data_IF_290157071117
#
_entry.id   IF_290157071117
#
_cell.length_a   1.000
_cell.length_b   1.000
_cell.length_c   1.000
_cell.angle_alpha   90.00
_cell.angle_beta   90.00
_cell.angle_gamma   90.00
#
_symmetry.space_group_name_H-M   'P 1'
#
loop_
_entity.id
_entity.type
_entity.pdbx_description
1 polymer ?
#
# COMPACT_ATOMS: atom_id res chain seq x y z
N UNK A 1 8.16 -22.79 -32.64
CA UNK A 1 8.17 -21.08 -32.69
C UNK A 1 6.57 -21.20 -32.52
N UNK A 2 6.79 -20.11 -31.04
CA UNK A 2 5.29 -19.49 -30.69
C UNK A 2 5.01 -18.14 -31.58
N UNK A 3 4.13 -18.64 -32.09
CA UNK A 3 3.46 -17.43 -32.84
C UNK A 3 2.90 -15.90 -32.02
N UNK A 4 3.40 -14.94 -32.48
CA UNK A 4 2.62 -13.73 -31.41
C UNK A 4 1.52 -13.64 -31.77
N UNK A 5 0.44 -13.74 -30.75
CA UNK A 5 -1.19 -13.32 -30.99
C UNK A 5 -1.23 -11.68 -31.52
N UNK A 6 -2.28 -11.46 -32.57
CA UNK A 6 -2.06 -10.12 -32.72
C UNK A 6 -2.88 -9.47 -31.91
N UNK A 7 -2.69 -8.44 -32.18
CA UNK A 7 -3.55 -7.71 -30.84
C UNK A 7 -5.13 -7.23 -30.99
N UNK A 8 -5.16 -7.99 -31.96
CA UNK A 8 -7.04 -7.99 -32.30
C UNK A 8 -7.58 -9.10 -31.46
N UNK A 9 -6.79 -10.56 -31.12
CA UNK A 9 -6.91 -11.45 -30.45
C UNK A 9 -6.87 -11.17 -29.12
N UNK A 10 -6.02 -10.18 -28.77
CA UNK A 10 -5.66 -9.87 -27.68
C UNK A 10 -6.91 -9.03 -27.21
N UNK A 11 -7.35 -7.95 -27.55
CA UNK A 11 -8.74 -7.36 -27.65
C UNK A 11 -9.96 -8.23 -27.43
N UNK A 12 -10.19 -9.19 -28.16
CA UNK A 12 -10.95 -9.98 -28.21
C UNK A 12 -11.30 -10.65 -26.79
N UNK A 13 -10.17 -10.85 -25.95
CA UNK A 13 -9.95 -12.05 -25.18
C UNK A 13 -9.98 -10.54 -23.51
N UNK A 14 -9.91 -9.57 -24.14
CA UNK A 14 -10.03 -8.44 -22.93
C UNK A 14 -11.44 -8.17 -22.46
N UNK A 15 -12.31 -7.92 -23.57
CA UNK A 15 -13.36 -7.53 -24.15
C UNK A 15 -14.41 -9.11 -23.49
N UNK A 16 -13.68 -10.06 -23.49
CA UNK A 16 -14.64 -11.63 -22.56
C UNK A 16 -14.48 -11.67 -21.48
N UNK A 17 -13.38 -10.83 -20.77
CA UNK A 17 -13.01 -11.12 -19.12
C UNK A 17 -13.82 -10.70 -18.46
N UNK A 18 -14.70 -9.23 -18.51
CA UNK A 18 -15.27 -8.80 -17.83
C UNK A 18 -16.99 -8.98 -17.74
N UNK A 19 -17.08 -10.19 -18.10
CA UNK A 19 -18.28 -10.66 -17.84
C UNK A 19 -18.65 -12.44 -17.62
N UNK A 20 -17.02 -12.62 -16.69
CA UNK A 20 -17.64 -13.95 -15.86
C UNK A 20 -16.86 -13.71 -14.37
N UNK A 21 -17.13 -12.27 -13.96
CA UNK A 21 -16.43 -12.49 -11.83
C UNK A 21 -17.70 -12.27 -11.55
N UNK A 22 -19.11 -12.44 -12.01
CA UNK A 22 -19.84 -12.35 -10.93
C UNK A 22 -21.40 -13.97 -11.15
N UNK A 23 -21.20 -14.52 -10.13
CA UNK A 23 -21.80 -15.40 -10.22
C UNK A 23 -20.73 -17.10 -9.97
N UNK A 24 -20.64 -17.36 -9.06
CA UNK A 24 -20.53 -18.44 -7.99
C UNK A 24 -20.37 -18.04 -6.43
N UNK A 25 -21.66 -17.87 -5.63
CA UNK A 25 -21.88 -18.58 -4.39
C UNK A 25 -22.41 -20.12 -4.44
N UNK A 26 -21.78 -20.91 -4.53
CA UNK A 26 -22.24 -22.22 -3.74
C UNK A 26 -22.73 -22.29 -2.37
N UNK A 27 -23.84 -22.00 -1.85
CA UNK A 27 -24.48 -22.85 -0.81
C UNK A 27 -24.37 -24.20 -1.03
N UNK A 28 -23.67 -24.81 0.07
CA UNK A 28 -24.16 -26.41 0.45
C UNK A 28 -23.77 -26.72 1.55
N UNK A 29 -24.35 -26.85 2.68
CA UNK A 29 -25.10 -27.69 2.77
C UNK A 29 -24.53 -28.60 3.56
N UNK A 30 -24.89 -28.73 4.96
CA UNK A 30 -24.53 -29.86 6.23
C UNK A 30 -25.08 -30.92 5.79
N UNK A 31 -24.12 -32.23 6.42
CA UNK A 31 -23.93 -33.42 7.08
C UNK A 31 -22.76 -33.97 6.84
N UNK A 32 -22.65 -34.84 7.59
CA UNK A 32 -21.37 -35.31 8.42
C UNK A 32 -20.53 -35.89 8.05
N UNK A 33 -19.01 -36.01 8.44
CA UNK A 33 -18.33 -37.26 8.48
C UNK A 33 -17.00 -36.50 8.72
N UNK A 34 -16.96 -37.06 10.09
CA UNK A 34 -15.65 -36.42 11.38
C UNK A 34 -13.76 -36.22 10.37
N UNK A 35 -13.83 -34.87 10.44
CA UNK A 35 -12.63 -34.70 10.64
C UNK A 35 -12.28 -33.90 11.77
N UNK A 36 -11.29 -33.59 12.56
CA UNK A 36 -11.27 -32.56 13.83
C UNK A 36 -11.67 -31.17 13.51
N UNK A 37 -12.49 -30.72 14.45
CA UNK A 37 -12.98 -29.15 13.97
C UNK A 37 -12.30 -28.96 15.77
N UNK A 38 -11.57 -27.09 15.41
CA UNK A 38 -11.57 -26.94 16.77
C UNK A 38 -12.30 -26.06 16.76
N UNK A 39 -13.46 -26.08 17.78
CA UNK A 39 -14.69 -25.43 18.01
C UNK A 39 -14.56 -24.03 18.38
N UNK A 40 -13.28 -23.48 18.78
CA UNK A 40 -13.16 -21.83 18.59
C UNK A 40 -11.88 -21.68 18.93
N UNK A 41 -11.22 -20.78 18.69
CA UNK A 41 -9.83 -19.80 18.91
C UNK A 41 -9.07 -19.45 19.97
N UNK A 42 -10.01 -20.13 21.21
CA UNK A 42 -9.30 -20.61 22.10
C UNK A 42 -8.30 -21.96 22.11
N UNK A 43 -9.26 -22.90 20.93
CA UNK A 43 -8.45 -24.45 21.02
C UNK A 43 -7.25 -24.30 20.35
N UNK A 44 -7.52 -23.82 19.43
CA UNK A 44 -6.83 -22.86 18.56
C UNK A 44 -5.44 -22.57 19.39
N UNK A 45 -5.53 -21.53 20.26
CA UNK A 45 -4.59 -21.05 20.94
C UNK A 45 -4.00 -22.07 22.05
N UNK A 46 -4.80 -22.98 22.74
CA UNK A 46 -4.25 -23.75 23.17
C UNK A 46 -3.10 -24.75 22.77
N UNK A 47 -3.75 -25.06 21.32
CA UNK A 47 -2.27 -25.96 20.86
C UNK A 47 -1.64 -25.26 20.34
N UNK A 48 -1.16 -23.80 20.82
CA UNK A 48 -0.31 -23.06 20.00
C UNK A 48 0.78 -22.71 21.44
N UNK A 49 -0.02 -22.77 22.74
CA UNK A 49 0.65 -22.09 23.86
C UNK A 49 0.83 -23.88 24.59
N UNK A 50 0.90 -24.76 24.70
CA UNK A 50 1.16 -26.32 24.88
C UNK A 50 2.38 -26.62 24.30
N UNK A 51 3.10 -26.12 24.50
CA UNK A 51 5.10 -26.46 24.05
C UNK A 51 5.41 -26.17 25.90
N UNK A 52 4.85 -26.91 26.50
CA UNK A 52 5.57 -26.96 27.88
C UNK A 52 6.41 -26.56 28.80
N UNK A 53 5.49 -26.36 30.03
CA UNK A 53 6.82 -26.43 31.56
C UNK A 53 5.57 -26.87 32.39
N UNK A 54 5.58 -28.09 32.94
CA UNK A 54 5.26 -28.46 34.35
C UNK A 54 5.76 -27.81 35.54
N UNK A 55 5.58 -27.04 36.45
CA UNK A 55 5.36 -27.29 37.67
C UNK A 55 4.98 -26.53 39.10
N UNK A 56 4.13 -26.47 39.63
CA UNK A 56 3.91 -26.08 41.06
C UNK A 56 4.32 -24.28 41.40
N UNK A 57 3.45 -23.66 41.45
CA UNK A 57 2.64 -22.86 42.55
C UNK A 57 1.37 -21.99 42.72
N UNK A 58 0.62 -22.83 43.49
CA UNK A 58 -0.47 -22.05 43.31
C UNK A 58 -0.77 -20.40 44.25
N UNK A 59 -1.90 -19.95 42.90
CA UNK A 59 -2.00 -18.74 43.20
C UNK A 59 -3.50 -18.53 42.50
N UNK A 60 -4.46 -17.62 43.67
CA UNK A 60 -6.21 -18.38 42.98
C UNK A 60 -6.31 -17.28 42.10
N UNK A 61 -7.56 -17.89 41.08
CA UNK A 61 -8.36 -17.17 39.92
C UNK A 61 -8.57 -15.61 40.50
N UNK A 62 -8.51 -14.94 39.49
CA UNK A 62 -9.52 -13.37 39.33
C UNK A 62 -8.74 -13.00 38.37
N UNK A 63 -10.54 -12.74 37.22
CA UNK A 63 -10.63 -13.09 36.20
C UNK A 63 -10.53 -10.96 35.50
N UNK A 64 -9.94 -10.72 34.56
CA UNK A 64 -9.89 -9.54 33.65
C UNK A 64 -8.99 -9.28 32.60
N UNK A 65 -9.06 -10.71 31.69
CA UNK A 65 -8.91 -10.24 30.18
C UNK A 65 -9.75 -9.24 29.91
N UNK A 66 -9.36 -7.87 29.76
CA UNK A 66 -9.65 -6.83 28.88
C UNK A 66 -9.52 -7.08 27.41
N UNK A 67 -10.10 -6.99 26.23
CA UNK A 67 -9.63 -6.94 25.32
C UNK A 67 -8.88 -5.79 24.76
N UNK A 68 -7.49 -5.83 24.49
CA UNK A 68 -7.02 -4.82 23.86
C UNK A 68 -7.66 -4.09 22.65
N UNK A 69 -7.70 -2.57 22.25
CA UNK A 69 -8.63 -1.55 21.26
C UNK A 69 -8.56 -1.86 20.28
N UNK A 70 -9.46 -1.99 19.21
CA UNK A 70 -9.91 -2.54 17.65
C UNK A 70 -8.99 -0.77 17.58
N UNK A 71 -7.98 -1.02 16.00
CA UNK A 71 -8.09 0.67 15.37
C UNK A 71 -8.96 0.51 14.37
N UNK A 72 -10.21 0.94 14.73
CA UNK A 72 -11.31 1.23 13.77
C UNK A 72 -10.65 2.42 13.14
N UNK A 73 -10.42 2.04 11.87
CA UNK A 73 -10.78 3.12 10.54
C UNK A 73 -11.65 4.08 10.73
N UNK A 74 -12.23 4.93 11.75
CA UNK A 74 -13.40 5.54 11.43
C UNK A 74 -13.46 6.27 10.44
N UNK A 75 -14.30 5.99 9.34
CA UNK A 75 -14.67 6.99 8.43
C UNK A 75 -15.89 7.91 8.91
N UNK A 76 -15.40 8.26 10.12
CA UNK A 76 -16.00 9.68 11.40
C UNK A 76 -14.69 10.17 11.17
N UNK A 77 -14.26 11.10 10.72
CA UNK A 77 -13.69 12.35 11.08
C UNK A 77 -14.75 13.05 11.43
N UNK A 78 -15.24 13.51 12.36
CA UNK A 78 -16.37 13.92 13.00
C UNK A 78 -17.11 15.12 11.86
N UNK A 79 -18.56 14.92 11.00
CA UNK A 79 -19.09 15.82 10.79
C UNK A 79 -18.80 17.04 11.60
N UNK A 80 -18.46 18.23 10.60
CA UNK A 80 -17.86 19.71 10.85
C UNK A 80 -19.28 20.56 10.83
N UNK A 81 -20.11 19.77 10.88
CA UNK A 81 -21.38 20.70 11.60
C UNK A 81 -21.02 21.41 13.13
N UNK A 82 -20.98 22.85 13.41
CA UNK A 82 -20.95 23.37 14.88
C UNK A 82 -19.92 23.03 15.84
N UNK A 83 -19.02 23.78 15.02
CA UNK A 83 -17.89 24.41 15.67
C UNK A 83 -18.07 26.43 15.88
N UNK A 84 -19.18 26.83 15.55
CA UNK A 84 -19.62 28.03 16.08
C UNK A 84 -19.10 27.90 17.83
N UNK A 85 -18.73 28.71 18.38
CA UNK A 85 -18.43 28.47 20.29
C UNK A 85 -17.28 27.72 20.56
N UNK A 86 -15.90 28.53 20.44
CA UNK A 86 -14.45 27.68 21.51
C UNK A 86 -15.05 27.82 22.80
N UNK A 87 -14.32 26.86 23.45
CA UNK A 87 -14.84 26.47 25.18
C UNK A 87 -12.94 27.56 25.36
N UNK A 88 -13.07 28.57 26.11
CA UNK A 88 -12.31 29.54 26.35
C UNK A 88 -11.25 28.37 27.25
N UNK A 89 -10.09 27.73 27.45
CA UNK A 89 -9.48 27.60 28.94
C UNK A 89 -8.74 28.94 29.63
N UNK A 90 -8.82 29.07 30.75
CA UNK A 90 -8.50 29.67 31.45
C UNK A 90 -6.78 29.64 31.81
N UNK A 91 -5.82 30.30 31.79
CA UNK A 91 -4.24 29.66 31.42
C UNK A 91 -3.38 30.31 31.10
N UNK A 92 -2.72 31.50 31.45
CA UNK A 92 -1.43 32.14 30.90
C UNK A 92 -1.06 32.07 29.55
N UNK A 93 -1.05 33.67 29.20
CA UNK A 93 -0.64 34.04 27.92
C UNK A 93 0.43 34.37 27.96
N UNK A 94 1.48 33.48 27.09
CA UNK A 94 3.24 33.93 26.15
C UNK A 94 2.47 34.05 24.98
N UNK A 95 2.61 35.16 24.81
CA UNK A 95 2.04 34.80 23.03
C UNK A 95 3.15 34.84 21.85
N UNK A 96 3.01 34.13 21.67
CA UNK A 96 3.98 33.52 19.98
C UNK A 96 2.79 34.20 19.07
N UNK A 97 2.91 34.99 18.82
CA UNK A 97 2.02 35.45 17.51
C UNK A 97 1.98 34.31 16.43
N UNK A 98 0.29 33.53 16.35
CA UNK A 98 0.02 33.06 15.37
C UNK A 98 0.57 33.73 13.56
N UNK A 99 1.11 32.72 12.74
CA UNK A 99 1.12 33.59 11.62
C UNK A 99 0.08 33.34 10.72
N UNK A 100 0.31 34.99 10.19
CA UNK A 100 -1.44 35.38 9.56
C UNK A 100 -1.21 34.33 8.20
N UNK A 101 -1.80 33.37 7.88
CA UNK A 101 -2.05 32.65 7.09
C UNK A 101 -2.75 33.82 5.96
N UNK A 102 -1.69 34.25 4.56
CA UNK A 102 -2.25 34.76 4.20
C UNK A 102 -3.14 34.47 3.28
N UNK A 103 -4.25 35.67 2.62
CA UNK A 103 -5.46 35.26 2.41
C UNK A 103 -5.27 34.68 0.76
N UNK A 104 -5.05 33.64 0.37
CA UNK A 104 -5.52 33.17 -1.07
C UNK A 104 -5.95 33.15 -1.48
N UNK A 105 -5.88 34.37 -2.93
CA UNK A 105 -6.81 34.65 -3.81
C UNK A 105 -6.76 33.96 -5.03
N UNK A 106 -7.93 33.59 -5.46
CA UNK A 106 -7.80 32.73 -6.54
C UNK A 106 -8.65 33.50 -7.76
N UNK A 107 -8.13 34.05 -9.25
CA UNK A 107 -8.43 34.55 -10.47
C UNK A 107 -8.82 33.07 -11.20
N UNK A 108 -9.80 33.96 -12.63
CA UNK A 108 -10.01 33.15 -13.48
C UNK A 108 -9.36 33.33 -14.44
N UNK A 109 -8.28 32.14 -14.63
CA UNK A 109 -6.98 32.09 -15.59
C UNK A 109 -6.66 30.68 -15.37
N UNK A 110 -6.17 30.43 -16.83
CA UNK A 110 -5.65 29.00 -16.55
C UNK A 110 -4.40 28.86 -16.12
N UNK A 111 -3.82 27.84 -15.38
CA UNK A 111 -2.09 28.02 -15.52
C UNK A 111 -1.63 27.75 -16.52
N UNK A 112 -0.17 28.67 -16.60
CA UNK A 112 0.40 28.60 -17.69
C UNK A 112 1.46 27.49 -17.53
N UNK A 113 1.32 26.49 -18.45
CA UNK A 113 2.31 25.08 -18.97
C UNK A 113 3.56 25.81 -18.40
N UNK A 114 4.19 24.67 -17.43
CA UNK A 114 5.68 25.22 -17.15
C UNK A 114 6.55 24.80 -17.98
N UNK A 115 7.25 25.21 -19.43
CA UNK A 115 8.10 24.64 -20.25
C UNK A 115 8.88 23.65 -19.51
N UNK A 116 9.69 23.83 -19.30
CA UNK A 116 10.67 23.22 -18.05
C UNK A 116 10.63 21.72 -17.98
N UNK A 117 9.03 21.18 -17.59
CA UNK A 117 8.65 20.39 -17.12
C UNK A 117 8.53 19.44 -18.14
N UNK A 118 9.14 19.50 -19.73
CA UNK A 118 9.12 19.23 -20.57
C UNK A 118 10.76 18.50 -20.65
N UNK A 119 11.44 19.02 -19.62
CA UNK A 119 13.10 18.75 -19.98
C UNK A 119 13.06 17.55 -18.37
N UNK A 120 12.89 15.98 -19.12
CA UNK A 120 12.95 15.05 -18.09
C UNK A 120 14.06 14.32 -18.81
N UNK A 121 14.64 13.86 -17.89
CA UNK A 121 16.27 12.96 -18.26
C UNK A 121 15.61 11.88 -18.36
N UNK A 122 15.53 10.98 -19.26
CA UNK A 122 15.76 9.76 -19.03
C UNK A 122 16.58 8.79 -18.10
N UNK A 123 16.54 8.74 -17.04
CA UNK A 123 17.58 8.19 -16.35
C UNK A 123 18.00 6.32 -17.02
N UNK A 124 19.55 6.03 -17.11
CA UNK A 124 19.99 4.64 -17.52
C UNK A 124 19.55 3.86 -16.79
N UNK A 125 19.36 2.58 -17.07
CA UNK A 125 19.26 1.90 -15.94
C UNK A 125 20.79 0.78 -15.92
N UNK A 126 20.65 0.48 -14.63
CA UNK A 126 22.34 -0.32 -14.14
C UNK A 126 22.52 -1.14 -15.43
N UNK A 127 24.03 -0.96 -15.76
CA UNK A 127 24.89 -2.05 -16.17
C UNK A 127 24.40 -3.59 -15.71
N UNK A 128 24.50 -3.84 -14.46
CA UNK A 128 24.12 -5.01 -13.29
C UNK A 128 22.49 -5.42 -13.59
N UNK A 129 21.55 -4.92 -14.18
CA UNK A 129 20.15 -4.63 -14.18
C UNK A 129 20.07 -5.17 -15.39
N UNK A 130 20.75 -4.52 -16.65
CA UNK A 130 21.13 -4.72 -18.04
C UNK A 130 21.54 -6.37 -18.36
N UNK A 131 22.70 -6.80 -17.41
CA UNK A 131 23.16 -8.00 -17.42
C UNK A 131 22.41 -9.13 -16.73
N UNK A 132 21.59 -8.99 -16.21
CA UNK A 132 20.49 -10.22 -15.66
C UNK A 132 20.41 -10.93 -16.54
N UNK A 133 20.38 -12.70 -16.58
CA UNK A 133 19.63 -13.58 -17.27
C UNK A 133 18.43 -13.23 -17.37
N UNK A 134 17.25 -13.33 -16.29
CA UNK A 134 16.12 -12.98 -16.60
C UNK A 134 15.49 -12.12 -14.90
N UNK A 135 14.17 -11.52 -15.47
CA UNK A 135 13.96 -10.87 -14.33
C UNK A 135 13.44 -11.55 -12.97
N UNK A 136 13.77 -12.64 -12.55
CA UNK A 136 13.58 -13.54 -11.55
C UNK A 136 14.70 -13.14 -10.74
N UNK A 137 16.15 -13.18 -11.32
CA UNK A 137 17.03 -12.55 -10.89
C UNK A 137 17.23 -11.04 -9.84
N UNK A 138 15.83 -10.04 -10.35
CA UNK A 138 16.08 -8.90 -10.22
C UNK A 138 15.02 -9.70 -8.28
N UNK A 139 13.99 -9.94 -8.85
CA UNK A 139 13.18 -9.95 -7.67
C UNK A 139 13.61 -10.82 -6.65
N UNK A 140 14.27 -12.14 -7.07
CA UNK A 140 14.78 -12.70 -5.86
C UNK A 140 16.62 -12.66 -6.49
N UNK A 141 17.47 -11.90 -5.54
CA UNK A 141 18.40 -12.02 -6.09
C UNK A 141 19.66 -13.30 -5.04
N UNK A 142 20.49 -13.91 -5.57
CA UNK A 142 20.94 -14.88 -4.58
C UNK A 142 21.26 -14.62 -3.47
N UNK A 143 21.69 -13.18 -3.61
CA UNK A 143 22.22 -12.85 -1.56
C UNK A 143 20.73 -13.34 -0.75
N UNK A 144 19.56 -12.42 -1.91
CA UNK A 144 18.42 -12.27 -0.72
C UNK A 144 17.64 -14.01 -0.53
N UNK A 145 18.03 -15.26 -1.49
CA UNK A 145 17.47 -16.39 -1.81
C UNK A 145 18.11 -17.28 -0.62
N UNK A 146 20.03 -16.92 -0.34
CA UNK A 146 20.57 -17.15 0.48
C UNK A 146 20.33 -16.84 2.39
N UNK A 147 19.74 -15.20 2.48
CA UNK A 147 19.31 -15.03 3.65
C UNK A 147 18.08 -15.95 3.84
N UNK A 148 17.14 -15.76 3.01
CA UNK A 148 15.84 -16.58 3.10
C UNK A 148 16.03 -17.95 4.19
N UNK A 149 17.01 -18.59 3.02
CA UNK A 149 17.71 -20.29 3.74
C UNK A 149 17.94 -20.14 4.84
N UNK A 150 18.74 -19.03 5.22
CA UNK A 150 19.71 -19.23 6.00
C UNK A 150 18.93 -18.69 7.40
N UNK A 151 18.13 -17.85 7.35
CA UNK A 151 17.16 -17.53 8.23
C UNK A 151 16.06 -18.97 8.44
N UNK A 152 15.36 -19.34 7.61
CA UNK A 152 14.37 -20.40 7.94
C UNK A 152 15.20 -21.60 8.41
N UNK A 153 16.24 -22.02 7.91
CA UNK A 153 17.26 -23.29 8.44
C UNK A 153 17.51 -22.52 9.73
N UNK A 154 17.87 -21.69 10.85
CA UNK A 154 17.84 -21.29 11.73
C UNK A 154 16.36 -21.15 12.64
N UNK A 155 15.87 -20.79 12.07
CA UNK A 155 14.19 -21.18 13.12
C UNK A 155 13.67 -22.13 12.48
N UNK A 156 14.24 -23.21 11.69
CA UNK A 156 14.08 -24.77 11.94
C UNK A 156 14.36 -25.14 13.05
N UNK A 157 16.02 -24.53 13.66
CA UNK A 157 16.71 -25.53 14.59
C UNK A 157 16.35 -24.70 15.97
N UNK A 158 15.38 -23.75 15.95
CA UNK A 158 15.11 -23.09 17.17
C UNK A 158 13.59 -23.85 17.35
N UNK A 159 12.83 -24.34 16.38
CA UNK A 159 11.31 -25.00 16.73
C UNK A 159 11.97 -26.37 16.78
N UNK A 160 13.05 -27.25 16.70
CA UNK A 160 13.48 -28.54 16.79
C UNK A 160 14.74 -28.64 17.07
N UNK A 161 15.63 -28.59 17.98
CA UNK A 161 16.34 -28.68 18.65
C UNK A 161 17.05 -30.43 17.87
N UNK A 162 16.25 -31.39 18.01
CA UNK A 162 16.43 -32.62 17.69
C UNK A 162 16.84 -33.24 16.35
N UNK A 163 15.58 -32.56 15.68
CA UNK A 163 16.02 -32.99 14.16
C UNK A 163 15.35 -31.96 13.11
N UNK A 164 15.79 -30.98 12.84
CA UNK A 164 15.35 -29.90 12.01
C UNK A 164 15.15 -29.72 11.17
N UNK A 165 14.78 -29.21 9.91
CA UNK A 165 14.26 -29.45 9.01
C UNK A 165 15.18 -28.38 8.28
N UNK A 166 16.07 -28.85 6.92
CA UNK A 166 16.91 -27.95 6.62
C UNK A 166 16.78 -28.27 4.95
N UNK A 167 16.47 -27.06 4.55
CA UNK A 167 15.97 -26.54 3.34
C UNK A 167 17.39 -25.87 2.83
N UNK A 168 17.42 -26.79 1.09
CA UNK A 168 18.85 -26.12 0.36
C UNK A 168 18.42 -25.37 -0.86
N UNK A 169 19.28 -24.72 -1.45
CA UNK A 169 19.36 -23.62 -2.46
C UNK A 169 18.08 -24.25 -3.25
N UNK A 170 18.41 -25.58 -3.49
CA UNK A 170 17.26 -26.17 -5.08
C UNK A 170 16.03 -26.31 -4.29
N UNK A 171 15.56 -26.62 -2.90
CA UNK A 171 14.50 -27.12 -2.21
C UNK A 171 13.86 -25.38 -2.51
N UNK A 172 14.66 -24.23 -2.03
CA UNK A 172 14.24 -22.59 -1.82
C UNK A 172 13.36 -22.89 -3.48
N UNK A 173 14.35 -22.71 -4.41
CA UNK A 173 13.93 -22.25 -5.50
C UNK A 173 12.81 -23.18 -6.48
N UNK A 174 12.80 -24.68 -5.83
CA UNK A 174 11.43 -25.02 -6.14
C UNK A 174 10.44 -25.00 -5.50
N UNK A 175 10.20 -24.10 -4.49
CA UNK A 175 9.53 -23.82 -3.37
C UNK A 175 8.37 -22.47 -4.04
N UNK A 176 9.78 -21.43 -4.06
CA UNK A 176 9.55 -20.26 -4.66
C UNK A 176 8.86 -20.70 -6.22
N UNK A 177 9.62 -21.01 -7.21
CA UNK A 177 8.93 -21.62 -8.31
C UNK A 177 7.37 -22.21 -8.36
N UNK A 178 6.47 -23.08 -7.44
CA UNK A 178 5.84 -23.62 -6.93
C UNK A 178 4.83 -22.32 -6.99
N UNK A 179 5.22 -21.20 -5.72
CA UNK A 179 4.44 -20.37 -5.59
C UNK A 179 4.36 -19.13 -6.94
N UNK A 180 5.25 -18.92 -8.22
CA UNK A 180 4.80 -18.23 -9.13
C UNK A 180 3.70 -19.08 -9.58
N UNK A 181 3.95 -20.72 -10.15
CA UNK A 181 3.07 -20.96 -10.87
C UNK A 181 1.75 -21.14 -10.30
N UNK A 182 1.81 -21.20 -9.30
CA UNK A 182 0.35 -21.02 -8.22
C UNK A 182 -0.45 -19.41 -8.35
N UNK A 183 0.45 -18.38 -8.69
CA UNK A 183 -0.07 -17.01 -8.73
C UNK A 183 -1.16 -16.82 -10.45
N UNK A 184 -0.61 -18.18 -10.94
CA UNK A 184 -0.99 -18.03 -12.52
C UNK A 184 -2.00 -19.04 -12.63
N UNK A 185 -2.13 -20.76 -12.39
CA UNK A 185 -2.88 -21.16 -12.39
C UNK A 185 -3.69 -21.73 -10.98
N UNK A 186 -4.56 -20.84 -10.49
CA UNK A 186 -4.95 -20.74 -9.47
C UNK A 186 -5.90 -21.68 -9.26
N UNK A 187 -5.72 -22.96 -8.33
CA UNK A 187 -6.49 -23.85 -7.38
C UNK A 187 -7.14 -23.27 -6.52
N UNK A 188 -8.93 -23.98 -6.26
CA UNK A 188 -9.48 -23.76 -5.06
C UNK A 188 -8.78 -23.89 -3.61
N UNK A 189 -7.94 -24.75 -3.69
CA UNK A 189 -6.92 -25.38 -2.59
C UNK A 189 -5.88 -25.52 -2.98
N UNK A 190 -4.85 -25.43 -2.00
CA UNK A 190 -3.43 -25.55 -2.62
C UNK A 190 -2.99 -27.17 -2.51
N UNK A 191 -3.46 -28.05 -1.97
CA UNK A 191 -3.45 -29.11 -1.59
C UNK A 191 -3.76 -30.01 -2.88
N UNK A 192 -4.87 -29.66 -3.74
CA UNK A 192 -5.01 -29.46 -4.82
C UNK A 192 -4.08 -29.77 -6.07
N UNK A 193 -2.88 -28.78 -5.88
CA UNK A 193 -1.85 -29.35 -6.98
C UNK A 193 -1.14 -30.49 -6.89
N UNK A 194 -1.39 -31.41 -5.86
CA UNK A 194 -1.02 -32.84 -5.48
C UNK A 194 -2.09 -34.05 -5.81
N UNK A 195 -3.07 -33.52 -5.89
CA UNK A 195 -4.25 -34.07 -5.99
C UNK A 195 -3.99 -35.12 -7.18
N UNK A 196 -3.91 -36.69 -6.71
CA UNK A 196 -4.17 -37.70 -7.76
C UNK A 196 -4.85 -37.65 -9.48
N UNK A 197 -5.92 -37.20 -8.94
CA UNK A 197 -6.90 -37.15 -9.89
C UNK A 197 -6.92 -35.77 -10.88
N UNK A 198 -6.79 -34.28 -9.65
CA UNK A 198 -6.88 -32.95 -10.45
C UNK A 198 -5.41 -32.23 -10.77
N UNK A 199 -4.52 -33.06 -9.74
CA UNK A 199 -3.32 -32.33 -9.72
C UNK A 199 -2.28 -31.91 -10.92
N UNK A 200 -1.13 -31.06 -10.48
CA UNK A 200 -0.45 -30.79 -11.92
C UNK A 200 0.61 -31.52 -11.55
N UNK A 201 0.84 -32.71 -12.88
CA UNK A 201 2.25 -33.20 -12.64
C UNK A 201 3.45 -32.53 -12.59
N UNK A 202 4.34 -31.59 -13.13
CA UNK A 202 4.87 -30.46 -13.02
C UNK A 202 5.24 -30.18 -11.23
N UNK A 203 4.37 -29.51 -10.82
CA UNK A 203 4.16 -28.97 -9.32
C UNK A 203 4.56 -30.50 -8.54
N UNK A 204 3.93 -31.88 -8.85
CA UNK A 204 4.02 -33.08 -7.90
C UNK A 204 5.02 -33.40 -7.73
N UNK A 205 5.85 -33.65 -9.29
CA UNK A 205 7.27 -34.25 -9.35
C UNK A 205 8.28 -33.30 -9.06
N UNK A 206 8.15 -31.93 -8.61
CA UNK A 206 8.86 -30.80 -8.31
C UNK A 206 9.52 -30.78 -7.01
N UNK A 207 8.45 -30.73 -6.00
CA UNK A 207 8.52 -31.04 -4.38
C UNK A 207 7.05 -31.69 -3.93
N UNK A 208 7.16 -32.54 -2.65
CA UNK A 208 5.93 -33.55 -2.70
C UNK A 208 5.00 -32.58 -1.77
N UNK A 209 3.82 -32.75 -1.79
CA UNK A 209 3.01 -31.72 -0.66
C UNK A 209 3.64 -31.57 0.80
N UNK A 210 3.64 -32.35 1.53
CA UNK A 210 4.86 -32.26 2.62
C UNK A 210 5.36 -32.10 2.88
N UNK A 211 6.70 -31.97 1.81
CA UNK A 211 7.52 -30.96 2.05
C UNK A 211 7.09 -29.31 1.80
N UNK A 212 6.03 -29.13 1.04
CA UNK A 212 6.04 -27.93 0.38
C UNK A 212 5.49 -27.06 1.77
N UNK A 213 4.24 -28.14 2.29
CA UNK A 213 3.85 -28.07 4.09
C UNK A 213 4.97 -27.41 4.72
N UNK A 214 5.94 -28.08 4.79
CA UNK A 214 6.92 -28.04 5.87
C UNK A 214 8.03 -27.08 5.05
N UNK A 215 8.32 -26.22 4.15
CA UNK A 215 8.91 -25.22 3.98
C UNK A 215 7.92 -23.80 4.29
N UNK A 216 6.43 -24.04 3.80
CA UNK A 216 5.66 -23.33 4.13
C UNK A 216 5.76 -22.72 5.98
N UNK A 217 6.02 -24.07 6.86
CA UNK A 217 5.91 -23.70 8.48
C UNK A 217 7.22 -23.24 8.78
N UNK A 218 7.90 -23.27 8.19
CA UNK A 218 9.45 -23.07 8.53
C UNK A 218 10.11 -21.65 8.26
N UNK A 219 9.50 -20.89 6.78
CA UNK A 219 10.21 -19.69 6.14
C UNK A 219 9.86 -18.53 6.92
N UNK A 220 10.90 -18.07 6.99
CA UNK A 220 11.59 -16.73 7.92
C UNK A 220 12.22 -16.24 7.04
N UNK A 221 12.72 -15.30 7.57
CA UNK A 221 13.59 -13.64 7.10
C UNK A 221 14.24 -13.11 7.92
N UNK A 222 14.23 -13.36 9.17
CA UNK A 222 14.62 -12.58 10.20
C UNK A 222 14.97 -13.31 11.25
N UNK A 223 16.15 -13.49 11.60
CA UNK A 223 16.08 -13.53 13.41
C UNK A 223 15.58 -13.67 14.64
N UNK A 224 14.84 -14.13 14.70
CA UNK A 224 13.69 -14.28 15.91
C UNK A 224 14.26 -13.55 17.66
N UNK A 225 15.60 -14.26 17.89
CA UNK A 225 16.16 -13.90 19.12
C UNK A 225 16.73 -12.00 18.87
N UNK A 226 16.53 -11.40 18.16
CA UNK A 226 16.82 -10.30 17.93
C UNK A 226 15.66 -9.19 17.54
N UNK A 227 14.35 -9.79 17.57
CA UNK A 227 13.41 -8.93 18.24
C UNK A 227 13.51 -8.17 19.33
N UNK A 228 13.52 -7.06 19.33
CA UNK A 228 13.47 -6.06 20.72
C UNK A 228 12.10 -5.87 21.21
N UNK A 229 11.61 -6.19 22.44
CA UNK A 229 10.51 -6.22 23.49
C UNK A 229 9.75 -4.93 22.88
N UNK A 230 8.20 -5.01 22.95
CA UNK A 230 7.69 -3.63 22.53
C UNK A 230 7.62 -2.37 23.26
N UNK A 231 8.11 -2.03 24.52
CA UNK A 231 8.48 -1.31 25.17
C UNK A 231 9.68 -0.52 24.80
N UNK A 232 10.52 -1.34 23.58
CA UNK A 232 11.97 -1.07 23.31
C UNK A 232 11.96 0.31 22.71
N UNK A 233 12.51 1.63 22.52
CA UNK A 233 12.41 2.53 21.54
C UNK A 233 12.52 2.67 20.21
N UNK A 234 13.20 1.02 20.19
CA UNK A 234 13.73 0.72 18.63
C UNK A 234 13.07 -0.68 18.51
N UNK A 235 12.03 -0.76 18.84
CA UNK A 235 11.01 -2.03 18.67
C UNK A 235 10.04 -1.63 17.50
N UNK A 236 10.23 -2.82 16.39
CA UNK A 236 9.96 -2.88 15.00
C UNK A 236 8.81 -3.91 14.64
N UNK A 237 7.41 -3.24 14.47
CA UNK A 237 6.09 -4.18 14.73
C UNK A 237 6.68 -5.12 13.29
N UNK A 238 7.05 -4.86 12.19
CA UNK A 238 7.56 -5.52 11.22
C UNK A 238 9.02 -6.39 10.88
N UNK A 239 9.47 -6.66 11.47
CA UNK A 239 11.03 -7.28 12.27
C UNK A 239 11.10 -8.30 11.65
N UNK A 240 9.95 -9.16 11.61
CA UNK A 240 10.23 -10.57 10.71
C UNK A 240 10.28 -10.36 9.19
N UNK A 241 9.35 -9.19 8.87
CA UNK A 241 10.05 -9.24 7.77
C UNK A 241 10.68 -8.00 7.19
N UNK A 242 11.16 -7.22 8.02
CA UNK A 242 12.11 -6.14 7.30
C UNK A 242 12.90 -6.37 6.68
N UNK A 243 13.86 -7.67 6.90
CA UNK A 243 15.33 -7.66 5.74
C UNK A 243 14.77 -7.75 4.29
N UNK A 244 13.00 -8.05 3.83
CA UNK A 244 12.78 -8.39 2.80
C UNK A 244 12.18 -7.15 2.01
N UNK A 245 11.50 -6.04 3.36
CA UNK A 245 11.18 -4.77 2.82
C UNK A 245 12.82 -3.84 2.31
N UNK A 246 13.36 -3.97 3.40
CA UNK A 246 14.50 -3.26 2.91
C UNK A 246 15.54 -3.19 1.81
N UNK A 247 15.25 -4.96 1.70
CA UNK A 247 15.99 -5.22 0.08
C UNK A 247 15.09 -4.85 -0.97
N UNK A 248 14.09 -5.33 -0.72
CA UNK A 248 12.86 -4.86 -2.00
C UNK A 248 13.23 -3.39 -2.72
N UNK A 249 12.76 -2.46 -1.29
CA UNK A 249 12.89 -1.78 -1.77
C UNK A 249 14.31 -0.59 -1.88
N UNK A 250 15.57 -1.19 -1.64
CA UNK A 250 16.58 -0.89 -1.56
C UNK A 250 16.68 -1.36 -3.58
N UNK A 251 16.23 -2.45 -4.17
CA UNK A 251 16.00 -2.70 -5.22
C UNK A 251 15.03 -1.71 -6.37
N UNK A 252 14.30 -1.54 -6.04
CA UNK A 252 13.15 -0.99 -6.43
C UNK A 252 14.06 0.55 -6.54
N UNK A 253 14.41 1.06 -5.71
CA UNK A 253 15.28 2.62 -5.97
C UNK A 253 16.47 2.21 -6.97
N UNK A 254 16.89 0.87 -7.28
CA UNK A 254 17.60 1.08 -8.12
C UNK A 254 17.60 1.59 -9.68
N UNK A 255 15.83 1.48 -9.85
CA UNK A 255 15.12 1.46 -11.15
C UNK A 255 15.17 3.12 -11.39
N UNK A 256 15.50 3.56 -12.55
CA UNK A 256 15.17 4.85 -13.19
C UNK A 256 13.87 5.12 -12.68
N UNK A 257 12.91 6.26 -12.23
CA UNK A 257 12.14 6.81 -11.56
C UNK A 257 11.94 7.64 -13.33
N UNK A 258 10.55 7.18 -13.63
CA UNK A 258 9.70 7.98 -14.41
C UNK A 258 9.28 8.92 -14.08
N UNK A 259 8.58 10.25 -15.48
CA UNK A 259 8.30 11.22 -14.68
C UNK A 259 7.25 11.54 -14.10
N UNK A 260 6.29 10.33 -14.31
CA UNK A 260 4.77 10.30 -14.09
C UNK A 260 5.24 9.52 -13.37
N UNK A 261 4.62 9.68 -11.86
CA UNK A 261 4.63 8.62 -10.70
C UNK A 261 2.88 8.46 -9.99
N UNK A 262 2.32 7.68 -9.36
CA UNK A 262 1.28 7.58 -8.75
C UNK A 262 1.56 7.20 -6.98
N UNK A 263 0.64 7.73 -6.21
CA UNK A 263 0.66 7.49 -5.06
C UNK A 263 -0.79 6.88 -4.82
N UNK A 264 -0.50 5.61 -4.16
CA UNK A 264 -1.76 4.87 -3.56
C UNK A 264 -2.09 3.74 -2.54
N UNK A 265 -2.74 2.91 -2.55
CA UNK A 265 -2.81 2.56 -1.18
C UNK A 265 -3.17 1.16 -2.04
N UNK A 266 -2.33 -0.45 -1.62
CA UNK A 266 -2.93 -1.57 -2.09
C UNK A 266 -3.19 -2.00 -0.66
N UNK A 267 -4.22 -3.27 -0.66
CA UNK A 267 -4.72 -4.33 0.01
C UNK A 267 -3.90 -5.71 -0.29
N UNK A 268 -3.08 -6.19 0.72
CA UNK A 268 -2.84 -7.56 1.01
C UNK A 268 -3.48 -7.91 1.70
N UNK A 269 -4.77 -8.64 1.27
CA UNK A 269 -5.79 -9.47 1.61
C UNK A 269 -5.51 -10.66 2.58
N UNK A 270 -5.91 -10.72 3.88
CA UNK A 270 -5.81 -11.60 5.07
C UNK A 270 -6.95 -12.06 5.73
N UNK A 271 -7.34 -13.62 6.16
CA UNK A 271 -8.04 -13.65 7.30
C UNK A 271 -7.43 -13.65 8.40
N UNK A 272 -5.74 -13.83 8.85
CA UNK A 272 -5.34 -14.27 9.46
C UNK A 272 -5.44 -12.68 10.91
N UNK A 273 -5.61 -13.46 12.11
CA UNK A 273 -5.66 -12.01 13.37
C UNK A 273 -4.43 -11.65 13.58
N UNK A 274 -3.91 -10.46 13.08
CA UNK A 274 -3.06 -9.93 13.46
C UNK A 274 -3.43 -7.85 13.75
N UNK A 275 -2.33 -7.39 14.56
CA UNK A 275 -2.74 -6.17 15.42
C UNK A 275 -2.65 -4.92 14.04
N UNK A 276 -1.74 -5.33 12.86
CA UNK A 276 -1.30 -4.33 12.03
C UNK A 276 -2.65 -4.48 10.54
N UNK A 277 -3.55 -5.68 10.87
CA UNK A 277 -4.10 -5.85 10.04
C UNK A 277 -5.71 -4.08 10.04
N UNK A 278 -5.75 -4.18 8.77
CA UNK A 278 -6.51 -2.95 8.44
C UNK A 278 -8.05 -3.34 8.06
N UNK A 279 -9.29 -2.61 8.11
CA UNK A 279 -10.20 -2.83 7.95
C UNK A 279 -10.36 -1.02 6.70
N UNK A 280 -10.89 -1.67 5.52
CA UNK A 280 -10.80 -0.72 4.37
C UNK A 280 -12.41 -1.51 3.52
N UNK A 281 -13.60 -0.57 4.10
CA UNK A 281 -14.69 -0.85 3.78
C UNK A 281 -15.42 -1.11 2.59
N UNK A 282 -14.79 0.34 1.72
CA UNK A 282 -14.64 0.04 0.52
C UNK A 282 -13.73 -0.81 -0.94
N UNK A 283 -13.36 -1.57 -0.14
CA UNK A 283 -12.22 -2.31 -0.80
C UNK A 283 -13.00 -3.97 -1.32
N UNK A 284 -13.13 -4.60 -2.66
CA UNK A 284 -13.22 -5.98 -2.53
C UNK A 284 -13.00 -6.36 -1.23
N UNK A 285 -12.01 -7.18 -1.00
CA UNK A 285 -10.96 -7.31 0.52
C UNK A 285 -11.12 -6.38 1.34
N UNK A 286 -11.76 -6.35 2.15
CA UNK A 286 -12.36 -5.20 3.19
C UNK A 286 -11.12 -5.34 4.36
N UNK A 287 -10.65 -7.00 4.40
CA UNK A 287 -9.74 -7.16 5.34
C UNK A 287 -8.65 -7.68 4.93
N UNK A 288 -7.14 -7.00 6.08
CA UNK A 288 -5.66 -7.21 4.75
C UNK A 288 -4.57 -5.79 5.86
N UNK A 289 -3.25 -6.37 5.15
CA UNK A 289 -2.19 -5.55 5.05
C UNK A 289 -2.34 -4.53 4.41
N UNK A 290 -1.98 -3.29 4.95
CA UNK A 290 -2.32 -1.67 4.24
C UNK A 290 -0.80 -1.47 3.82
N UNK A 291 -0.71 -1.10 2.47
CA UNK A 291 0.65 -0.96 1.93
C UNK A 291 0.18 0.48 1.48
N UNK A 292 1.04 1.82 1.42
CA UNK A 292 1.41 2.71 0.81
C UNK A 292 2.36 2.37 -0.45
N UNK A 293 1.98 2.68 -2.09
CA UNK A 293 3.13 2.47 -2.57
C UNK A 293 3.22 3.91 -3.69
N UNK A 294 4.39 3.68 -4.31
CA UNK A 294 4.95 4.79 -5.46
C UNK A 294 5.11 4.06 -6.41
N UNK A 295 4.17 4.33 -7.74
CA UNK A 295 4.18 3.32 -8.89
C UNK A 295 4.80 4.24 -9.86
N UNK A 296 5.10 3.80 -11.23
CA UNK A 296 5.15 4.65 -12.09
C UNK A 296 3.76 4.46 -13.13
N UNK A 297 3.67 4.98 -14.22
CA UNK A 297 2.71 5.15 -15.26
C UNK A 297 2.45 3.74 -15.77
N UNK A 298 3.61 3.15 -16.09
CA UNK A 298 3.96 1.94 -16.60
C UNK A 298 3.29 0.22 -15.16
N UNK A 299 3.04 0.82 -13.88
CA UNK A 299 2.67 -0.24 -13.03
C UNK A 299 3.78 -0.87 -12.17
N UNK A 300 4.81 -0.44 -12.33
CA UNK A 300 6.13 -0.52 -11.77
C UNK A 300 6.21 0.37 -10.31
N UNK A 301 6.52 -0.62 -8.92
CA UNK A 301 6.43 -0.60 -8.12
C UNK A 301 7.74 -0.25 -7.41
N UNK A 302 8.28 1.24 -7.38
CA UNK A 302 9.27 1.64 -6.98
C UNK A 302 9.62 1.93 -5.23
N UNK A 303 8.42 2.17 -4.42
CA UNK A 303 8.33 1.87 -3.18
C UNK A 303 7.19 1.56 -2.94
N UNK A 304 7.43 0.70 -1.82
CA UNK A 304 6.14 0.28 -0.42
C UNK A 304 6.46 0.72 1.06
N UNK A 305 5.85 1.01 1.55
CA UNK A 305 5.30 1.12 3.28
C UNK A 305 4.78 0.51 3.45
N UNK A 306 4.67 -0.78 4.41
CA UNK A 306 3.21 -1.22 5.15
C UNK A 306 3.23 -0.82 6.39
N UNK A 307 1.57 -0.30 6.16
CA UNK A 307 0.87 0.39 7.55
C UNK A 307 0.45 -0.06 8.76
N UNK A 308 1.52 0.67 9.39
CA UNK A 308 2.21 -0.17 10.85
C UNK A 308 0.90 0.43 11.82
N UNK A 309 0.38 1.33 11.74
CA UNK A 309 -0.71 2.35 12.50
C UNK A 309 0.27 3.43 12.96
N UNK A 310 -0.50 4.55 13.70
CA UNK A 310 -0.35 5.97 13.37
C UNK A 310 1.11 6.28 14.00
N UNK A 311 2.08 5.80 14.21
CA UNK A 311 3.17 5.55 14.37
C UNK A 311 3.83 7.19 13.97
N UNK A 312 4.33 7.97 14.98
CA UNK A 312 5.08 9.52 14.95
C UNK A 312 5.65 9.42 13.35
N UNK A 313 4.45 9.97 12.36
CA UNK A 313 5.17 10.52 10.92
C UNK A 313 6.74 11.69 11.13
N UNK A 314 7.49 10.94 11.14
CA UNK A 314 8.87 11.66 11.81
C UNK A 314 9.11 12.68 10.74
N UNK A 315 8.89 14.03 10.99
CA UNK A 315 9.47 15.11 9.82
C UNK A 315 11.27 14.87 9.79
N UNK A 316 11.67 15.13 8.46
CA UNK A 316 12.46 15.55 7.87
C UNK A 316 13.38 16.60 8.46
N UNK A 317 14.87 16.94 8.60
CA UNK A 317 15.41 18.08 8.73
C UNK A 317 14.89 18.93 8.00
N UNK A 318 14.58 20.22 8.43
CA UNK A 318 13.36 21.32 7.70
C UNK A 318 12.73 21.07 6.89
N UNK A 319 12.06 19.67 6.70
CA UNK A 319 10.58 19.51 6.27
C UNK A 319 9.48 20.41 7.30
N UNK A 320 8.53 21.05 6.68
CA UNK A 320 7.44 21.96 6.83
C UNK A 320 6.62 20.60 7.54
N UNK A 321 5.57 20.71 8.83
CA UNK A 321 4.47 20.42 8.94
C UNK A 321 3.24 20.70 7.84
N UNK A 322 3.19 19.32 7.35
CA UNK A 322 1.97 19.85 5.96
C UNK A 322 0.99 18.84 6.85
N UNK A 323 0.84 18.11 8.18
CA UNK A 323 -0.24 17.50 8.97
C UNK A 323 -0.26 16.52 8.51
N UNK A 324 -1.45 15.24 9.07
CA UNK A 324 -0.76 13.99 8.73
C UNK A 324 -0.64 12.88 7.63
N UNK A 325 -1.44 13.71 6.99
CA UNK A 325 -1.45 13.06 5.55
C UNK A 325 -0.93 13.46 4.51
N UNK A 326 0.12 14.98 4.10
CA UNK A 326 0.72 15.51 3.98
C UNK A 326 2.13 14.69 4.11
N UNK A 327 2.12 14.88 5.59
CA UNK A 327 3.80 14.27 6.25
C UNK A 327 3.78 12.68 5.69
N UNK A 328 2.62 12.05 5.83
CA UNK A 328 2.68 10.27 4.69
C UNK A 328 3.23 10.34 3.32
N UNK A 329 2.82 11.75 2.52
CA UNK A 329 3.10 11.49 1.49
C UNK A 329 4.53 12.21 1.33
N UNK A 330 4.55 13.38 2.04
CA UNK A 330 6.28 13.56 1.90
C UNK A 330 6.99 12.50 2.62
N UNK A 331 6.87 11.52 3.66
CA UNK A 331 7.44 10.84 3.62
C UNK A 331 8.02 9.57 2.61
N UNK A 332 6.43 9.23 2.42
CA UNK A 332 6.96 8.71 0.93
C UNK A 332 7.68 8.89 -0.14
N UNK A 333 7.90 10.36 -0.57
CA UNK A 333 8.29 11.27 -1.64
C UNK A 333 9.67 11.66 -1.47
N UNK A 334 10.17 10.95 -0.58
CA UNK A 334 12.26 11.19 -0.20
C UNK A 334 12.93 10.22 -1.02
N UNK A 335 12.02 9.03 -1.91
CA UNK A 335 12.98 8.57 -2.49
C UNK A 335 12.43 9.29 -4.19
N UNK A 336 11.78 10.14 -4.09
CA UNK A 336 11.81 10.87 -5.62
C UNK A 336 12.61 12.05 -5.68
N UNK A 337 13.74 11.56 -6.91
CA UNK A 337 14.90 13.16 -7.21
C UNK A 337 13.96 14.38 -6.57
N UNK A 338 14.44 15.42 -5.91
CA UNK A 338 13.82 16.84 -6.32
C UNK A 338 14.51 17.35 -7.29
N UNK A 339 14.45 18.48 -7.25
CA UNK A 339 14.30 19.26 -8.91
C UNK A 339 14.72 18.68 -9.90
N UNK A 340 14.18 17.61 -10.12
CA UNK A 340 13.83 16.83 -11.36
C UNK A 340 12.88 16.66 -12.42
N UNK A 341 11.89 17.36 -12.17
CA UNK A 341 10.50 17.68 -12.50
C UNK A 341 9.27 16.34 -12.86
N UNK A 342 9.73 15.55 -11.55
CA UNK A 342 8.57 14.47 -11.47
C UNK A 342 7.11 15.19 -11.25
N UNK A 343 6.14 14.23 -11.99
CA UNK A 343 4.53 14.61 -11.57
C UNK A 343 4.15 13.38 -11.06
N UNK A 344 3.68 13.66 -9.84
CA UNK A 344 2.77 12.48 -8.95
C UNK A 344 1.05 12.84 -9.00
N UNK A 345 0.64 12.29 -9.11
CA UNK A 345 -0.68 11.90 -9.28
C UNK A 345 -1.21 11.00 -7.68
N UNK A 346 -1.94 11.56 -7.02
CA UNK A 346 -2.93 11.23 -5.89
C UNK A 346 -4.38 11.68 -5.49
N UNK A 347 -4.88 10.90 -4.89
CA UNK A 347 -6.00 10.86 -4.81
C UNK A 347 -6.30 12.05 -3.63
N UNK A 348 -7.89 12.16 -3.17
CA UNK A 348 -8.52 13.48 -2.45
C UNK A 348 -8.32 13.07 -1.27
N UNK A 349 -7.70 11.95 -0.62
CA UNK A 349 -7.14 11.70 0.73
C UNK A 349 -5.83 12.42 1.08
N UNK A 350 -5.40 12.86 -0.04
CA UNK A 350 -4.03 13.30 0.30
C UNK A 350 -3.74 14.30 -0.62
N UNK A 351 -4.62 15.01 -1.32
CA UNK A 351 -4.28 16.30 -1.59
C UNK A 351 -5.34 17.86 -0.62
N UNK A 352 -4.04 18.49 -0.70
CA UNK A 352 -4.45 19.53 0.01
C UNK A 352 -2.98 20.88 -0.68
N UNK A 353 -3.79 22.21 -0.49
CA UNK A 353 -2.58 23.37 -1.13
C UNK A 353 -1.47 23.26 0.00
N UNK A 354 -1.22 23.20 1.01
CA UNK A 354 0.13 23.62 1.17
C UNK A 354 1.05 22.32 1.35
N UNK A 355 0.65 20.85 0.84
CA UNK A 355 1.38 19.88 0.50
C UNK A 355 1.58 20.44 -1.39
N UNK A 356 0.81 20.00 -2.24
CA UNK A 356 1.03 20.46 -3.51
C UNK A 356 2.15 21.58 -3.79
N UNK A 357 1.96 23.14 -2.74
CA UNK A 357 2.24 24.09 -2.80
C UNK A 357 4.25 23.51 -2.53
N UNK A 358 4.15 22.93 -1.62
CA UNK A 358 5.63 22.35 -0.92
C UNK A 358 6.46 21.77 -1.73
N UNK A 359 5.59 20.73 -2.65
CA UNK A 359 6.45 19.78 -3.85
C UNK A 359 6.94 20.58 -4.44
N UNK A 360 6.15 21.58 -5.07
CA UNK A 360 6.20 22.39 -6.56
C UNK A 360 7.18 23.25 -5.89
N UNK A 361 7.82 24.06 -4.96
CA UNK A 361 8.86 24.31 -4.32
C UNK A 361 10.42 23.59 -4.50
N UNK A 362 9.91 22.27 -4.52
CA UNK A 362 10.91 21.11 -5.03
C UNK A 362 10.87 20.65 -6.15
N UNK A 363 9.92 21.32 -6.95
CA UNK A 363 9.95 20.98 -8.47
C UNK A 363 9.58 19.70 -8.11
N UNK A 364 8.79 19.11 -7.73
CA UNK A 364 7.39 17.88 -7.68
C UNK A 364 6.36 18.16 -7.97
N UNK A 365 5.81 18.45 -9.53
CA UNK A 365 4.78 19.09 -9.97
C UNK A 365 3.55 17.74 -9.39
N UNK A 366 2.33 18.09 -9.33
CA UNK A 366 1.13 17.09 -8.62
C UNK A 366 0.13 17.32 -9.25
N UNK A 367 -0.64 16.66 -9.93
CA UNK A 367 -2.17 16.42 -9.80
C UNK A 367 -3.12 15.63 -9.05
N UNK A 368 -4.15 16.00 -8.26
CA UNK A 368 -5.10 15.03 -7.52
C UNK A 368 -6.44 15.53 -7.58
N UNK A 369 -7.06 14.30 -7.35
CA UNK A 369 -8.53 14.92 -7.03
C UNK A 369 -8.51 15.65 -5.60
N UNK A 370 -9.48 16.49 -5.48
CA UNK A 370 -9.48 17.24 -3.92
C UNK A 370 -10.72 17.67 -3.57
N UNK A 371 -11.15 17.54 -2.48
CA UNK A 371 -12.70 17.85 -1.77
C UNK A 371 -12.09 18.90 -1.78
N UNK A 372 -13.94 20.34 -2.44
CA UNK A 372 -13.97 21.43 -2.40
C UNK A 372 -13.93 22.43 -1.09
N UNK A 373 -13.72 21.83 0.12
CA UNK A 373 -13.73 22.52 1.49
C UNK A 373 -12.15 22.55 1.86
N UNK A 374 -11.29 21.64 1.12
CA UNK A 374 -9.81 21.90 0.91
C UNK A 374 -9.37 23.06 -0.01
N UNK A 375 -9.95 23.54 -0.14
CA UNK A 375 -9.25 24.21 -1.47
C UNK A 375 -9.84 25.92 -1.00
N UNK A 376 -9.33 26.96 0.21
CA UNK A 376 -9.48 27.90 0.82
C UNK A 376 -10.55 29.22 -0.16
N UNK A 377 -11.68 29.63 0.18
CA UNK A 377 -11.78 30.67 -0.76
C UNK A 377 -12.19 30.61 -1.88
N UNK A 378 -12.21 29.29 -2.45
CA UNK A 378 -12.41 29.17 -3.66
C UNK A 378 -13.94 29.70 -4.28
N UNK A 379 -13.91 29.89 -5.57
CA UNK A 379 -14.87 30.50 -6.05
C UNK A 379 -15.38 29.54 -7.61
N UNK A 380 -15.02 28.07 -7.03
CA UNK A 380 -15.33 27.22 -8.11
C UNK A 380 -17.25 26.91 -8.36
N UNK A 381 -17.45 26.99 -9.27
CA UNK A 381 -19.35 26.44 -9.41
C UNK A 381 -19.28 25.22 -8.46
N UNK A 382 -20.22 25.71 -7.36
CA UNK A 382 -20.93 24.96 -6.69
C UNK A 382 -21.47 23.86 -7.51
N UNK A 383 -21.81 22.13 -5.99
CA UNK A 383 -22.08 21.63 -6.63
C UNK A 383 -23.65 22.04 -7.11
N UNK A 384 -24.51 22.20 -6.66
CA UNK A 384 -25.68 22.47 -7.39
C UNK A 384 -25.85 23.05 -8.71
N UNK A 385 -25.12 24.11 -8.78
CA UNK A 385 -24.51 24.62 -9.95
C UNK A 385 -24.68 23.93 -11.11
N UNK A 386 -23.66 22.89 -10.82
CA UNK A 386 -23.31 22.14 -11.72
C UNK A 386 -24.03 20.84 -12.28
N UNK A 387 -24.64 20.87 -11.40
CA UNK A 387 -25.64 19.25 -11.36
C UNK A 387 -27.09 19.89 -12.19
N UNK A 388 -27.12 21.24 -12.57
CA UNK A 388 -28.28 21.56 -13.45
C UNK A 388 -28.05 20.91 -14.92
N UNK A 389 -29.65 20.45 -14.86
CA UNK A 389 -29.38 19.97 -16.58
C UNK A 389 -29.09 20.88 -17.63
N UNK A 390 -29.53 21.91 -17.39
CA UNK A 390 -28.80 23.08 -18.39
C UNK A 390 -27.43 23.11 -18.42
N UNK A 391 -26.11 22.72 -17.51
CA UNK A 391 -25.03 22.64 -17.61
C UNK A 391 -24.70 21.16 -18.34
N UNK A 392 -23.92 21.06 -19.68
CA UNK A 392 -23.49 20.08 -20.36
C UNK A 392 -22.38 19.34 -19.49
N UNK A 393 -22.39 17.85 -19.66
CA UNK A 393 -21.40 17.14 -19.18
C UNK A 393 -20.17 16.84 -20.20
N UNK A 394 -18.88 17.54 -19.26
CA UNK A 394 -17.62 18.57 -19.89
C UNK A 394 -17.62 19.73 -19.59
N UNK A 395 -18.51 20.27 -18.96
CA UNK A 395 -18.72 21.95 -18.64
C UNK A 395 -17.24 21.67 -17.66
N UNK A 396 -16.76 22.75 -17.54
CA UNK A 396 -15.52 22.84 -16.72
C UNK A 396 -15.38 23.82 -16.37
N UNK A 397 -14.60 24.67 -15.40
CA UNK A 397 -13.76 25.90 -14.87
C UNK A 397 -12.76 26.32 -14.00
N UNK A 398 -11.83 26.75 -14.47
CA UNK A 398 -10.60 26.95 -13.68
C UNK A 398 -10.04 27.97 -13.02
N UNK A 399 -9.61 28.09 -11.98
CA UNK A 399 -9.19 29.21 -10.90
C UNK A 399 -7.55 29.07 -10.84
N UNK A 400 -6.95 30.05 -11.09
CA UNK A 400 -5.23 29.83 -10.22
C UNK A 400 -5.63 30.78 -8.98
N UNK A 401 -4.62 30.38 -8.07
CA UNK A 401 -3.99 31.05 -6.93
C UNK A 401 -2.30 31.39 -6.89
N UNK A 402 -1.78 32.03 -6.50
CA UNK A 402 -0.08 31.89 -6.25
C UNK A 402 -0.29 31.98 -4.76
N UNK A 403 0.48 30.72 -4.14
CA UNK A 403 0.75 30.74 -3.28
C UNK A 403 1.81 30.70 -2.77
N UNK A 404 2.55 31.22 -1.52
CA UNK A 404 4.35 31.60 -1.54
C UNK A 404 5.09 31.30 -2.99
N UNK A 405 4.52 32.00 -3.96
CA UNK A 405 5.33 32.16 -5.26
C UNK A 405 5.45 31.07 -6.21
N UNK A 406 4.12 29.85 -6.07
CA UNK A 406 4.15 28.81 -7.20
C UNK A 406 2.27 28.90 -7.33
N UNK A 407 2.45 29.31 -8.47
CA UNK A 407 0.88 28.77 -9.21
C UNK A 407 0.39 27.45 -8.94
N UNK A 408 -1.03 27.64 -8.56
CA UNK A 408 -1.71 26.34 -8.14
C UNK A 408 -3.29 26.53 -8.75
N UNK A 409 -3.52 25.63 -10.12
CA UNK A 409 -5.05 25.51 -10.61
C UNK A 409 -5.92 24.61 -9.81
N UNK A 410 -6.95 24.81 -9.00
CA UNK A 410 -7.87 24.71 -8.82
C UNK A 410 -8.82 24.26 -9.72
N UNK A 411 -10.01 23.18 -10.66
CA UNK A 411 -10.40 22.67 -11.84
C UNK A 411 -11.44 22.22 -11.08
N UNK A 412 -12.86 22.37 -11.78
CA UNK A 412 -13.98 22.08 -11.60
C UNK A 412 -14.18 20.97 -13.01
N UNK A 413 -14.81 19.99 -12.94
CA UNK A 413 -14.81 19.33 -14.17
C UNK A 413 -16.37 18.49 -14.02
N UNK A 414 -17.49 18.40 -14.91
CA UNK A 414 -18.99 18.21 -14.83
C UNK A 414 -18.58 16.48 -15.46
N UNK A 415 -18.68 15.44 -14.72
CA UNK A 415 -18.74 14.16 -15.14
C UNK A 415 -20.21 13.74 -15.55
N UNK A 416 -20.58 13.14 -14.86
CA UNK A 416 -22.10 12.51 -13.54
C UNK A 416 -22.23 13.15 -12.77
N UNK A 417 -21.06 13.27 -12.29
CA UNK A 417 -21.06 14.06 -10.87
C UNK A 417 -19.86 15.36 -11.06
N UNK A 418 -19.81 15.92 -10.29
CA UNK A 418 -18.45 17.11 -9.88
C UNK A 418 -17.15 16.37 -9.44
N UNK A 419 -16.72 16.55 -10.20
CA UNK A 419 -14.88 16.36 -9.87
C UNK A 419 -14.24 17.41 -9.89
N UNK A 420 -13.70 17.77 -8.88
CA UNK A 420 -12.61 18.89 -8.43
C UNK A 420 -10.84 18.70 -8.16
N UNK A 421 -10.09 19.26 -9.23
CA UNK A 421 -8.71 19.10 -8.99
C UNK A 421 -8.13 19.89 -8.36
N UNK A 422 -6.53 19.61 -7.71
CA UNK A 422 -6.17 20.58 -7.87
C UNK A 422 -4.51 20.33 -8.60
N UNK A 423 -3.86 21.00 -9.43
CA UNK A 423 -2.73 20.75 -10.33
C UNK A 423 -1.61 22.08 -10.29
N UNK A 424 -0.51 22.05 -9.83
CA UNK A 424 0.39 22.74 -10.14
C UNK A 424 1.46 22.68 -11.12
N UNK A 425 0.54 21.71 -11.86
CA UNK A 425 1.95 21.28 -13.61
C UNK A 425 1.15 21.57 -14.84
N UNK A 426 -0.18 21.36 -14.52
CA UNK A 426 -0.72 21.64 -16.25
C UNK A 426 -2.53 22.20 -15.69
N UNK A 427 -3.09 22.99 -16.44
CA UNK A 427 -4.55 23.87 -16.61
C UNK A 427 -5.04 22.51 -17.32
N UNK A 428 -6.34 22.89 -17.62
CA UNK A 428 -7.55 21.73 -17.57
C UNK A 428 -7.01 20.44 -18.82
N UNK A 429 -6.59 19.26 -18.55
CA UNK A 429 -6.11 18.34 -19.38
C UNK A 429 -7.16 18.11 -20.65
N UNK A 430 -6.32 18.36 -21.87
CA UNK A 430 -6.98 18.40 -22.96
C UNK A 430 -7.94 16.57 -23.28
N UNK A 431 -7.29 15.60 -22.48
CA UNK A 431 -8.22 14.73 -22.96
C UNK A 431 -9.07 14.25 -21.81
N UNK A 432 -10.03 15.26 -21.29
CA UNK A 432 -11.22 15.70 -21.02
C UNK A 432 -12.56 16.34 -21.38
N UNK A 433 -11.74 16.70 -22.37
CA UNK A 433 -12.83 17.22 -23.93
C UNK A 433 -13.18 16.43 -24.87
#
# INVERSE_FOLDING_TARGET
MASRLNDQVIEDYLQNLDQSEDDMESSAGEEDDEEVYFENNRQLLADLEDEEFVEDMDIPMESTTVDPPLIFDNHNDPILENLSETPQPSGQRNGTARPRQSRVTWRRTNLTTIDDIQNFYQLQYPDSMLELETPYNFFFSQELRDKIKAESNLYSTQKNLSNPFVITSNDLNKFLGILIYSSIAKFPNFRLYWSAQYGYEPIKSTMTQKNFEKNCSILHFNDNTTHLPQDHPNHDKLHKIRPIIDDRNSNYAAIPLDQRLSLDEQMCATKIGHYIKQYLPNKPHKWGFKLFLVCSAYGFAHKFEVYTGSDKNPLGNGEPDLGPTGNTVERLMRTVPRRANHIIYFDNYYTSVPLVTYLAKERIYSLGTVQSNRIPNNKLPDKMTLMKRTVPRGHHDEQVANVDGIDISAIVWKDNKPVTLLSTYTPIPEPFL
#
